data_IF_537306718700
#
_entry.id   IF_537306718700
#
_cell.length_a   1.000
_cell.length_b   1.000
_cell.length_c   1.000
_cell.angle_alpha   90.00
_cell.angle_beta   90.00
_cell.angle_gamma   90.00
#
_symmetry.space_group_name_H-M   'P 1'
#
loop_
_entity.id
_entity.type
_entity.pdbx_description
1 polymer ?
#
# COMPACT_ATOMS: atom_id res chain seq x y z
N UNK A 1 -20.54 22.90 -9.79
CA UNK A 1 -19.37 22.47 -9.05
C UNK A 1 -20.18 21.68 -7.71
N UNK A 2 -20.51 20.62 -7.51
CA UNK A 2 -21.15 20.11 -6.59
C UNK A 2 -19.90 20.62 -4.85
N UNK A 3 -20.80 20.93 -3.94
CA UNK A 3 -20.39 21.69 -3.03
C UNK A 3 -20.27 20.22 -1.80
N UNK A 4 -18.55 19.88 -1.73
CA UNK A 4 -18.00 18.93 -0.94
C UNK A 4 -18.39 19.28 0.29
N UNK A 5 -19.09 18.34 1.14
CA UNK A 5 -19.07 18.58 2.38
C UNK A 5 -18.22 17.94 3.12
N UNK A 6 -17.16 18.81 3.94
CA UNK A 6 -15.78 18.52 4.73
C UNK A 6 -16.00 17.06 5.46
N UNK A 7 -16.91 17.18 5.94
CA UNK A 7 -17.38 15.73 7.07
C UNK A 7 -17.32 14.83 6.36
N UNK A 8 -17.58 14.64 5.01
CA UNK A 8 -18.06 13.43 4.27
C UNK A 8 -16.72 13.29 3.80
N UNK A 9 -15.53 14.07 4.17
CA UNK A 9 -14.42 13.68 3.79
C UNK A 9 -13.34 12.04 3.25
N UNK A 10 -13.76 11.37 4.43
CA UNK A 10 -13.40 10.26 4.99
C UNK A 10 -14.06 9.02 4.12
N UNK A 11 -15.51 9.66 3.37
CA UNK A 11 -16.43 8.83 1.73
C UNK A 11 -15.18 8.52 0.91
N UNK A 12 -14.73 9.86 0.56
CA UNK A 12 -14.31 10.25 -0.22
C UNK A 12 -12.45 10.00 -0.49
N UNK A 13 -12.16 10.16 0.55
CA UNK A 13 -10.36 10.34 1.09
C UNK A 13 -10.43 8.99 1.71
N UNK A 14 -9.96 8.15 0.73
CA UNK A 14 -9.39 6.31 1.02
C UNK A 14 -8.17 6.41 1.84
N UNK A 15 -8.14 7.04 2.61
CA UNK A 15 -7.15 6.97 3.80
C UNK A 15 -6.44 5.59 4.03
N UNK A 16 -5.07 5.44 3.86
CA UNK A 16 -4.33 4.06 4.01
C UNK A 16 -4.88 3.44 4.96
N UNK A 17 -5.11 2.23 5.47
CA UNK A 17 -4.99 1.33 6.29
C UNK A 17 -3.84 0.48 6.60
N UNK A 18 -3.08 1.06 7.45
CA UNK A 18 -2.07 0.51 8.06
C UNK A 18 -2.55 -1.17 8.55
N UNK A 19 -1.46 -2.29 7.96
CA UNK A 19 -2.01 -3.78 8.49
C UNK A 19 -1.38 -3.67 10.12
N UNK A 20 -1.91 -3.97 11.21
CA UNK A 20 -1.78 -4.32 12.35
C UNK A 20 -1.75 -5.64 12.98
N UNK A 21 -1.02 -5.79 13.52
CA UNK A 21 -0.74 -7.51 14.37
C UNK A 21 -2.11 -7.78 15.34
N UNK A 22 -2.37 -6.62 16.30
CA UNK A 22 -3.44 -6.60 17.20
C UNK A 22 -4.66 -6.42 15.75
N UNK A 23 -5.15 -6.61 15.52
CA UNK A 23 -6.18 -5.98 14.43
C UNK A 23 -6.33 -7.03 13.31
N UNK A 24 -6.92 -8.09 13.51
CA UNK A 24 -6.77 -9.43 12.31
C UNK A 24 -7.49 -8.89 11.27
N UNK A 25 -8.40 -7.80 11.16
CA UNK A 25 -8.98 -7.88 9.78
C UNK A 25 -8.28 -6.81 9.03
N UNK A 26 -7.43 -6.05 9.45
CA UNK A 26 -6.48 -4.85 8.82
C UNK A 26 -5.98 -4.90 7.47
N UNK A 27 -5.45 -6.32 7.38
CA UNK A 27 -4.79 -6.83 5.69
C UNK A 27 -5.99 -7.18 4.82
N UNK A 28 -7.27 -7.67 5.54
CA UNK A 28 -8.59 -8.02 4.65
C UNK A 28 -9.16 -6.42 4.18
N UNK A 29 -8.78 -5.38 5.06
CA UNK A 29 -9.67 -4.17 4.54
C UNK A 29 -8.40 -3.45 3.90
N UNK A 30 -7.18 -3.40 4.10
CA UNK A 30 -6.33 -2.80 3.03
C UNK A 30 -6.36 -3.73 1.73
N UNK A 31 -6.59 -4.40 2.10
CA UNK A 31 -6.94 -5.27 0.35
C UNK A 31 -8.20 -4.82 -0.48
N UNK A 32 -9.36 -5.17 0.18
CA UNK A 32 -10.52 -4.44 -0.31
C UNK A 32 -10.59 -3.33 -1.00
N UNK A 33 -9.45 -2.32 -0.35
CA UNK A 33 -9.37 -0.85 -0.26
C UNK A 33 -8.50 -0.56 -1.18
N UNK A 34 -7.71 -1.12 -1.48
CA UNK A 34 -7.13 -1.49 -2.57
C UNK A 34 -7.06 -1.82 -4.14
N UNK A 35 -8.06 -3.17 -4.00
CA UNK A 35 -9.01 -3.05 -5.15
C UNK A 35 -9.91 -1.99 -5.54
N UNK A 36 -11.11 -1.40 -4.80
CA UNK A 36 -11.39 0.24 -4.93
C UNK A 36 -10.17 1.09 -5.72
N UNK A 37 -9.05 1.18 -5.16
CA UNK A 37 -7.69 2.07 -5.68
C UNK A 37 -7.71 1.65 -7.40
N UNK A 38 -7.58 0.35 -7.67
CA UNK A 38 -6.84 0.16 -8.69
C UNK A 38 -6.62 0.93 -9.88
N UNK A 39 -8.13 1.05 -10.37
CA UNK A 39 -8.53 2.23 -11.45
C UNK A 39 -7.73 3.32 -11.20
N UNK A 40 -7.87 3.91 -10.04
CA UNK A 40 -7.19 4.92 -9.58
C UNK A 40 -5.57 5.38 -10.14
N UNK A 41 -5.74 3.98 -9.84
CA UNK A 41 -4.00 3.36 -9.94
C UNK A 41 -3.27 3.72 -11.16
N UNK A 42 -3.80 2.84 -12.39
CA UNK A 42 -3.83 2.69 -13.49
C UNK A 42 -3.86 4.42 -14.17
N UNK A 43 -4.55 4.57 -13.51
CA UNK A 43 -5.04 5.70 -14.55
C UNK A 43 -3.45 6.56 -14.35
N UNK A 44 -3.58 6.85 -12.79
CA UNK A 44 -2.74 7.85 -12.06
C UNK A 44 -1.11 7.54 -12.96
N UNK A 45 -0.55 6.20 -13.41
CA UNK A 45 0.44 5.46 -13.60
C UNK A 45 0.33 5.88 -15.30
N UNK A 46 -0.95 6.01 -16.23
CA UNK A 46 -1.21 7.08 -17.67
C UNK A 46 -0.68 8.50 -17.49
N UNK A 47 -1.13 8.97 -16.54
CA UNK A 47 -0.80 10.66 -16.34
C UNK A 47 0.32 10.52 -16.37
N UNK A 48 1.25 9.96 -15.58
CA UNK A 48 2.42 10.42 -15.27
C UNK A 48 3.40 9.52 -16.04
N UNK A 49 3.14 9.12 -16.96
CA UNK A 49 3.93 8.69 -18.16
C UNK A 49 3.54 9.65 -19.66
N UNK A 50 2.79 10.61 -19.37
CA UNK A 50 2.28 11.62 -20.67
C UNK A 50 3.10 12.80 -20.39
N UNK A 51 3.69 13.16 -18.74
CA UNK A 51 4.19 14.38 -18.21
C UNK A 51 5.63 14.37 -18.45
N UNK A 52 5.94 15.35 -18.57
CA UNK A 52 7.71 15.68 -19.08
C UNK A 52 8.36 16.42 -18.15
N UNK A 53 7.53 16.41 -16.94
CA UNK A 53 8.87 17.06 -15.57
C UNK A 53 9.26 15.85 -14.88
N UNK A 54 10.49 16.40 -14.37
CA UNK A 54 11.90 15.78 -13.64
C UNK A 54 11.10 14.60 -12.81
N UNK A 55 9.99 15.33 -11.52
CA UNK A 55 9.32 14.92 -10.52
C UNK A 55 8.53 13.57 -11.16
N UNK A 56 7.76 13.35 -12.13
CA UNK A 56 6.53 13.18 -12.38
C UNK A 56 7.24 11.52 -12.91
N UNK A 57 8.57 12.02 -13.74
CA UNK A 57 9.28 10.89 -14.01
C UNK A 57 9.82 9.79 -13.10
N UNK A 58 10.67 10.88 -11.79
CA UNK A 58 10.89 9.86 -10.52
C UNK A 58 9.42 9.14 -10.03
N UNK A 59 8.38 9.83 -9.86
CA UNK A 59 7.05 9.19 -9.22
C UNK A 59 6.45 8.14 -10.17
N UNK A 60 6.70 8.21 -11.21
CA UNK A 60 6.09 7.05 -12.45
C UNK A 60 7.41 6.13 -12.52
N UNK A 61 8.34 6.29 -12.36
CA UNK A 61 9.49 5.14 -11.80
C UNK A 61 9.44 4.28 -10.71
N UNK A 62 9.11 4.77 -9.81
CA UNK A 62 8.44 4.49 -8.17
C UNK A 62 7.71 4.01 -8.11
N UNK A 63 6.45 4.14 -8.73
CA UNK A 63 4.40 3.95 -8.86
C UNK A 63 4.98 2.28 -9.60
N UNK A 64 5.85 2.45 -10.99
CA UNK A 64 5.98 1.59 -11.76
C UNK A 64 6.85 0.49 -10.95
N UNK A 65 7.60 0.65 -10.28
CA UNK A 65 8.43 -0.51 -9.55
C UNK A 65 7.72 -1.59 -8.49
N UNK A 66 6.45 -0.76 -7.86
CA UNK A 66 5.51 -1.50 -6.74
C UNK A 66 4.79 -1.77 -7.07
N UNK A 67 4.03 -1.93 -8.68
CA UNK A 67 2.97 -1.66 -9.16
C UNK A 67 3.13 -3.52 -9.57
N UNK A 68 1.84 -3.85 -8.41
CA UNK A 68 1.39 -5.32 -8.75
C UNK A 68 1.30 -5.96 -10.24
N UNK A 69 1.68 -6.79 -10.80
CA UNK A 69 1.17 -7.95 -11.94
C UNK A 69 -0.38 -7.90 -11.40
N UNK A 70 -0.72 -8.82 -12.61
CA UNK A 70 -1.63 -9.06 -13.03
C UNK A 70 -2.41 -10.35 -12.54
N UNK A 71 -1.16 -11.11 -12.24
CA UNK A 71 -1.56 -12.39 -11.46
C UNK A 71 -1.74 -12.16 -10.06
N UNK A 72 -0.83 -10.86 -9.41
CA UNK A 72 -1.40 -10.69 -7.89
C UNK A 72 -2.30 -9.81 -8.06
N UNK A 73 -2.73 -8.95 -8.47
CA UNK A 73 -4.36 -8.38 -8.36
C UNK A 73 -5.40 -9.72 -8.30
N UNK A 74 -5.29 -10.55 -9.41
CA UNK A 74 -6.46 -11.84 -9.40
C UNK A 74 -5.89 -12.91 -7.81
N UNK A 75 -4.68 -13.01 -7.46
CA UNK A 75 -4.48 -13.51 -6.11
C UNK A 75 -5.23 -12.82 -5.07
N UNK A 76 -5.23 -11.14 -5.17
CA UNK A 76 -5.65 -10.60 -3.80
C UNK A 76 -7.42 -10.64 -3.95
N UNK A 77 -8.02 -10.66 -5.37
CA UNK A 77 -9.30 -10.98 -5.04
C UNK A 77 -9.86 -12.19 -5.06
N UNK A 78 -8.54 -13.05 -5.08
CA UNK A 78 -9.20 -14.97 -4.80
C UNK A 78 -9.02 -14.68 -3.37
N UNK A 79 -8.13 -14.05 -2.66
CA UNK A 79 -7.84 -14.10 -1.04
C UNK A 79 -8.87 -13.25 -0.44
N UNK A 80 -9.38 -12.65 -1.03
CA UNK A 80 -10.97 -11.42 -0.16
C UNK A 80 -11.98 -12.84 0.48
N UNK A 81 -12.59 -13.42 -0.67
CA UNK A 81 -13.93 -14.33 0.04
C UNK A 81 -12.92 -15.74 1.06
N UNK A 82 -11.81 -16.03 0.90
CA UNK A 82 -11.17 -16.63 2.28
C UNK A 82 -10.94 -16.05 3.45
N UNK A 83 -10.37 -14.42 3.66
CA UNK A 83 -10.28 -13.61 4.54
C UNK A 83 -11.46 -12.93 5.05
N UNK A 84 -12.26 -13.08 4.83
CA UNK A 84 -13.76 -12.48 4.53
C UNK A 84 -14.23 -13.22 6.04
N UNK A 85 -14.43 -14.34 5.89
CA UNK A 85 -14.94 -14.80 7.91
C UNK A 85 -13.94 -14.34 8.38
N UNK A 86 -12.67 -14.60 8.23
CA UNK A 86 -12.13 -13.90 9.90
C UNK A 86 -12.52 -12.56 10.27
N UNK A 87 -12.74 -11.84 9.12
CA UNK A 87 -12.93 -10.38 9.27
C UNK A 87 -13.77 -10.04 10.28
N UNK A 88 -15.58 -11.27 9.35
CA UNK A 88 -16.83 -10.82 10.32
C UNK A 88 -16.49 -11.21 11.45
N UNK A 89 -15.80 -12.58 11.60
CA UNK A 89 -15.49 -12.92 13.08
C UNK A 89 -14.93 -11.95 13.90
N UNK A 90 -14.28 -11.42 13.74
CA UNK A 90 -13.09 -10.16 14.55
C UNK A 90 -13.88 -9.35 14.79
N UNK A 91 -15.25 -8.94 13.78
CA UNK A 91 -15.71 -7.89 13.95
C UNK A 91 -17.00 -8.13 14.63
N UNK A 92 -17.38 -9.30 14.75
CA UNK A 92 -18.40 -10.05 15.84
C UNK A 92 -17.80 -9.90 17.10
N UNK A 93 -16.45 -10.68 17.17
CA UNK A 93 -16.20 -10.79 18.60
C UNK A 93 -15.62 -9.69 19.47
N UNK A 94 -15.07 -8.24 18.58
CA UNK A 94 -14.64 -7.43 19.09
C UNK A 94 -16.00 -6.40 19.79
N UNK A 95 -16.91 -6.68 19.59
CA UNK A 95 -18.30 -5.66 20.05
C UNK A 95 -18.45 -6.31 21.26
N UNK A 96 -19.10 -5.32 21.84
CA UNK A 96 -18.97 -4.67 23.41
C UNK A 96 -20.69 -5.09 24.08
N UNK A 97 -21.55 -5.05 23.05
CA UNK A 97 -22.97 -5.16 23.48
C UNK A 97 -23.54 -6.65 24.14
N UNK A 98 -22.80 -7.58 23.51
CA UNK A 98 -23.51 -8.72 23.39
C UNK A 98 -22.13 -10.07 24.80
N UNK A 99 -22.49 -11.44 25.03
CA UNK A 99 -21.63 -11.80 25.55
C UNK A 99 -20.76 -12.47 24.86
N UNK A 100 -19.64 -11.99 24.27
CA UNK A 100 -18.59 -12.77 23.19
C UNK A 100 -18.30 -14.27 23.48
N UNK A 101 -17.71 -14.54 24.62
CA UNK A 101 -17.37 -15.91 25.23
C UNK A 101 -18.36 -16.69 24.55
N UNK A 102 -19.46 -16.66 24.82
CA UNK A 102 -19.93 -18.19 24.82
C UNK A 102 -20.68 -17.76 22.90
N UNK A 103 -19.91 -17.15 22.12
CA UNK A 103 -19.97 -17.30 20.68
C UNK A 103 -18.58 -17.40 19.93
N UNK A 104 -17.85 -17.22 21.35
CA UNK A 104 -16.31 -17.49 20.13
C UNK A 104 -15.97 -19.19 20.11
N UNK A 105 -17.04 -20.39 20.33
CA UNK A 105 -16.62 -21.71 20.11
C UNK A 105 -17.23 -21.75 19.35
N UNK A 106 -18.89 -21.47 18.83
CA UNK A 106 -19.49 -21.84 17.36
C UNK A 106 -19.04 -20.88 16.42
N UNK A 107 -18.20 -20.05 16.10
CA UNK A 107 -17.35 -18.87 15.43
C UNK A 107 -16.44 -19.74 15.20
N UNK A 108 -15.37 -20.43 15.67
CA UNK A 108 -14.57 -21.20 15.77
C UNK A 108 -14.70 -22.25 14.89
N UNK A 109 -15.69 -23.17 15.48
CA UNK A 109 -16.32 -24.26 14.65
C UNK A 109 -16.57 -23.76 13.56
N UNK A 110 -17.31 -23.11 12.83
CA UNK A 110 -18.08 -22.65 11.64
C UNK A 110 -16.54 -22.26 10.93
N UNK A 111 -15.75 -21.38 10.95
CA UNK A 111 -14.46 -21.23 10.90
C UNK A 111 -13.70 -22.67 10.03
N UNK A 112 -13.19 -23.38 11.13
CA UNK A 112 -12.41 -24.81 11.04
C UNK A 112 -13.04 -25.33 9.59
N UNK A 113 -14.71 -25.89 9.66
CA UNK A 113 -15.78 -26.76 8.70
C UNK A 113 -15.90 -25.81 7.29
N UNK A 114 -15.24 -24.74 7.14
CA UNK A 114 -15.89 -24.10 6.29
C UNK A 114 -14.25 -24.36 5.00
N UNK A 115 -13.19 -24.31 5.97
CA UNK A 115 -11.53 -24.68 5.77
C UNK A 115 -11.19 -25.96 5.87
N UNK A 116 -12.20 -27.11 5.96
CA UNK A 116 -11.42 -28.52 6.57
C UNK A 116 -11.48 -29.04 5.28
N UNK A 117 -10.15 -29.70 4.62
CA UNK A 117 -10.28 -30.31 2.78
C UNK A 117 -11.22 -31.28 3.39
N UNK A 118 -11.97 -31.29 1.90
CA UNK A 118 -12.47 -32.37 1.57
C UNK A 118 -12.03 -33.54 1.91
N UNK A 119 -12.21 -34.46 2.53
CA UNK A 119 -11.12 -35.66 2.58
C UNK A 119 -11.59 -36.98 1.28
N UNK A 120 -11.77 -36.43 0.26
CA UNK A 120 -12.28 -36.92 -0.96
C UNK A 120 -11.38 -36.26 -1.86
N UNK A 121 -10.27 -37.32 -2.20
CA UNK A 121 -9.27 -37.42 -3.23
C UNK A 121 -7.79 -36.88 -3.25
N UNK A 122 -6.98 -37.38 -2.58
CA UNK A 122 -5.79 -37.35 -2.67
C UNK A 122 -4.88 -36.36 -3.14
N UNK A 123 -4.01 -36.22 -2.10
CA UNK A 123 -3.38 -34.54 -2.48
C UNK A 123 -1.89 -35.37 -1.87
N UNK A 124 -1.18 -35.72 -2.65
CA UNK A 124 0.36 -36.10 -3.58
C UNK A 124 0.44 -34.42 -3.92
N UNK A 125 0.78 -33.40 -3.19
CA UNK A 125 0.58 -32.30 -3.73
C UNK A 125 0.84 -31.08 -2.56
N UNK A 126 1.64 -31.57 -1.62
CA UNK A 126 2.17 -30.30 -0.85
C UNK A 126 3.62 -29.89 -1.12
N UNK A 127 3.68 -29.31 -2.35
CA UNK A 127 5.15 -28.90 -2.58
C UNK A 127 5.01 -27.62 -1.99
N UNK A 128 5.77 -27.69 -1.30
CA UNK A 128 6.64 -26.69 0.49
C UNK A 128 7.22 -25.24 -0.63
N UNK A 129 5.81 -24.50 -0.99
CA UNK A 129 6.13 -23.16 -1.14
C UNK A 129 7.21 -22.75 -0.39
N UNK A 130 8.26 -22.43 -0.54
CA UNK A 130 9.21 -21.67 0.11
C UNK A 130 9.13 -20.18 -0.55
N UNK A 131 8.37 -19.53 0.51
CA UNK A 131 8.47 -18.05 0.41
C UNK A 131 9.43 -17.46 1.20
N UNK A 132 10.49 -16.68 0.61
CA UNK A 132 11.45 -16.02 1.01
C UNK A 132 11.15 -14.58 1.52
N UNK A 133 11.05 -14.46 2.89
CA UNK A 133 10.52 -13.31 3.77
C UNK A 133 11.69 -12.24 3.78
N UNK A 134 12.91 -12.90 3.63
CA UNK A 134 14.19 -12.05 3.85
C UNK A 134 14.35 -10.56 3.28
N UNK A 135 13.61 -10.18 1.78
CA UNK A 135 13.69 -8.21 1.41
C UNK A 135 13.33 -7.77 2.21
N UNK A 136 14.11 -6.88 2.49
CA UNK A 136 13.48 -5.89 3.37
C UNK A 136 13.40 -4.57 2.31
N UNK A 137 13.88 -4.31 1.06
CA UNK A 137 14.27 -3.34 0.14
C UNK A 137 12.16 -2.57 0.23
N UNK A 138 12.64 -1.63 0.88
CA UNK A 138 11.31 -0.53 0.63
C UNK A 138 12.08 -0.02 -0.56
N UNK A 139 10.91 -0.13 -1.53
CA UNK A 139 10.92 0.64 -2.55
C UNK A 139 10.59 2.40 -1.81
N UNK A 140 10.86 2.66 -0.80
CA UNK A 140 10.83 3.94 -0.12
C UNK A 140 12.01 4.49 0.26
N UNK A 141 13.45 3.91 0.21
CA UNK A 141 14.55 4.13 1.69
C UNK A 141 15.23 4.95 0.23
N UNK A 142 15.51 4.55 -0.95
CA UNK A 142 16.32 5.34 -2.06
C UNK A 142 16.10 6.70 -2.53
N UNK A 143 16.72 7.77 -2.38
CA UNK A 143 16.87 8.52 -3.42
C UNK A 143 17.44 8.05 -4.80
N UNK A 144 16.46 8.11 -6.00
CA UNK A 144 16.69 7.79 -7.03
C UNK A 144 17.40 8.41 -7.79
N UNK A 145 18.95 8.95 -7.68
CA UNK A 145 19.42 9.78 -8.36
C UNK A 145 19.56 9.75 -10.11
N UNK A 146 18.85 10.49 -10.71
CA UNK A 146 17.98 10.09 -12.08
C UNK A 146 19.49 10.49 -12.77
N UNK A 147 19.94 9.50 -13.10
CA UNK A 147 21.01 9.78 -14.54
C UNK A 147 20.57 9.92 -15.25
N UNK A 148 21.07 11.54 -15.33
CA UNK A 148 21.02 12.22 -16.96
C UNK A 148 21.71 11.52 -17.68
N UNK A 149 20.96 10.92 -18.51
CA UNK A 149 21.83 10.42 -20.27
C UNK A 149 22.23 12.07 -21.07
N UNK A 150 23.20 12.65 -20.74
CA UNK A 150 23.40 13.49 -21.38
C UNK A 150 23.90 13.93 -22.66
N UNK A 151 23.24 12.95 -23.91
CA UNK A 151 23.26 12.91 -25.15
C UNK A 151 22.05 13.86 -26.12
N UNK A 152 21.13 14.53 -25.20
CA UNK A 152 20.25 15.55 -25.86
C UNK A 152 20.32 16.84 -25.66
N UNK A 153 20.98 17.63 -25.14
CA UNK A 153 21.53 19.17 -25.01
C UNK A 153 22.54 19.64 -25.51
N UNK A 154 22.73 19.28 -26.77
CA UNK A 154 24.08 20.07 -27.46
C UNK A 154 23.25 21.27 -27.70
N UNK A 155 23.18 22.46 -26.95
CA UNK A 155 22.61 24.10 -27.60
C UNK A 155 21.51 24.62 -26.88
N UNK A 156 21.93 24.93 -25.59
CA UNK A 156 20.91 26.40 -25.30
C UNK A 156 22.19 26.41 -24.01
N UNK A 157 22.91 27.60 -24.55
CA UNK A 157 24.08 28.51 -23.76
C UNK A 157 23.75 28.93 -22.63
N UNK A 158 24.36 28.95 -21.87
CA UNK A 158 25.19 29.70 -20.53
C UNK A 158 24.50 31.09 -19.59
N UNK A 159 23.34 31.51 -19.50
CA UNK A 159 22.84 32.03 -18.82
C UNK A 159 21.98 32.13 -17.32
N UNK A 160 22.21 30.81 -17.02
CA UNK A 160 21.57 30.00 -15.70
C UNK A 160 22.54 29.71 -14.80
N UNK A 161 23.52 29.65 -15.03
CA UNK A 161 25.01 29.41 -13.58
C UNK A 161 24.96 30.46 -13.07
N UNK A 162 24.09 31.48 -12.33
CA UNK A 162 24.62 32.56 -11.84
C UNK A 162 23.37 32.37 -10.69
N UNK A 163 22.16 31.72 -10.58
CA UNK A 163 21.70 32.12 -9.67
C UNK A 163 21.52 30.84 -8.16
N UNK A 164 22.29 30.27 -8.80
CA UNK A 164 22.87 28.50 -7.75
C UNK A 164 23.92 28.83 -6.57
N UNK A 165 24.34 30.14 -6.51
CA UNK A 165 25.52 30.31 -5.73
C UNK A 165 25.65 30.69 -4.70
N UNK A 166 24.12 31.77 -4.10
CA UNK A 166 23.78 32.38 -3.10
C UNK A 166 22.99 32.07 -1.77
N UNK A 167 22.46 30.74 -1.49
CA UNK A 167 22.13 30.09 -0.57
C UNK A 167 22.87 29.43 0.89
N UNK A 168 24.39 30.27 1.14
CA UNK A 168 24.48 29.64 2.41
C UNK A 168 23.55 28.97 3.68
N UNK A 169 23.80 28.53 3.96
CA UNK A 169 23.34 27.44 4.81
C UNK A 169 23.40 28.74 6.27
N UNK A 170 22.55 29.71 6.91
CA UNK A 170 22.50 29.95 8.56
C UNK A 170 22.31 28.58 9.11
N UNK A 171 23.20 28.65 10.52
CA UNK A 171 23.13 27.76 11.28
C UNK A 171 22.24 28.09 12.22
N UNK A 172 21.32 27.31 12.79
CA UNK A 172 20.64 27.53 14.22
C UNK A 172 21.40 26.84 15.25
N UNK A 173 21.85 27.96 16.04
CA UNK A 173 22.48 26.94 17.89
C UNK A 173 21.39 26.39 18.19
N UNK A 174 21.50 25.50 19.01
CA UNK A 174 20.68 24.33 19.56
C UNK A 174 20.74 25.34 20.97
N UNK A 175 18.83 24.81 21.53
CA UNK A 175 19.12 26.21 22.79
C UNK A 175 19.97 25.28 24.00
N UNK A 176 20.18 26.56 24.66
CA UNK A 176 20.78 26.52 26.35
C UNK A 176 19.63 25.53 27.19
N UNK A 177 19.83 24.53 27.82
CA UNK A 177 19.50 23.81 29.11
C UNK A 177 19.15 24.53 30.05
N UNK A 178 18.19 25.50 30.10
CA UNK A 178 17.45 25.98 31.78
C UNK A 178 17.24 25.00 32.69
N UNK A 179 18.06 24.75 34.03
CA UNK A 179 17.67 24.42 35.07
C UNK A 179 16.57 24.87 35.47
#
# INVERSE_FOLDING_TARGET
KENINPEKTSEYLLHVISDSPTRWNSSYLAWQRLLKLKNHIIMLINTLATKNDLDSKKDYKRLNSIMLTSDEWDLIQDLIPVLKPYAEATELLGGSSYCTHSMMNPILINIKKRFHPSTSRGVAAAEKININFGDNDTAFDEDMAVEENEQLQAGIEDNERQLLTNNKRTQINNPVNCY
#
